data_IF_721780431181
#
_entry.id   IF_721780431181
#
_cell.length_a   1.000
_cell.length_b   1.000
_cell.length_c   1.000
_cell.angle_alpha   90.00
_cell.angle_beta   90.00
_cell.angle_gamma   90.00
#
_symmetry.space_group_name_H-M   'P 1'
#
loop_
_entity.id
_entity.type
_entity.pdbx_description
1 polymer ?
#
# COMPACT_ATOMS: atom_id res chain seq x y z
N UNK A 1 -5.95 13.62 -2.35
CA UNK A 1 -6.65 14.02 -1.87
C UNK A 1 -8.29 14.23 -2.64
N UNK A 2 -9.28 13.96 -1.84
CA UNK A 2 -11.05 13.68 -2.29
C UNK A 2 -11.19 15.50 -2.23
N UNK A 3 -11.85 15.49 -3.41
CA UNK A 3 -12.43 16.79 -4.21
C UNK A 3 -13.92 16.61 -3.20
N UNK A 4 -13.90 17.24 -2.17
CA UNK A 4 -15.25 17.31 -1.38
C UNK A 4 -15.91 18.27 -1.35
N UNK A 5 -15.66 19.53 -1.62
CA UNK A 5 -16.26 20.96 -1.12
C UNK A 5 -14.92 22.39 -1.98
N UNK A 6 -15.85 23.15 -2.39
CA UNK A 6 -14.73 24.06 -3.09
C UNK A 6 -13.51 24.99 -2.69
N UNK A 7 -13.03 24.52 -1.39
CA UNK A 7 -11.95 24.99 -0.23
C UNK A 7 -10.80 23.72 -1.27
N UNK A 8 -10.94 23.16 -1.17
CA UNK A 8 -10.59 21.70 -1.48
C UNK A 8 -10.01 21.75 -3.07
N UNK A 9 -11.30 22.19 -3.68
CA UNK A 9 -10.91 22.34 -5.42
C UNK A 9 -10.10 23.71 -5.97
N UNK A 10 -10.47 24.85 -4.90
CA UNK A 10 -9.50 25.92 -5.14
C UNK A 10 -8.02 25.46 -4.77
N UNK A 11 -7.87 24.72 -3.93
CA UNK A 11 -6.25 24.66 -3.47
C UNK A 11 -5.67 23.55 -4.40
N UNK A 12 -6.46 22.62 -5.05
CA UNK A 12 -6.08 21.82 -6.27
C UNK A 12 -5.73 22.46 -7.58
N UNK A 13 -5.94 23.52 -7.83
CA UNK A 13 -6.37 24.62 -8.99
C UNK A 13 -5.07 25.31 -9.10
N UNK A 14 -4.82 26.03 -7.95
CA UNK A 14 -3.72 26.50 -7.54
C UNK A 14 -2.02 25.89 -6.72
N UNK A 15 -2.17 24.22 -6.61
CA UNK A 15 -1.23 23.75 -6.84
C UNK A 15 -0.51 23.86 -8.34
N UNK A 16 -2.14 23.40 -8.94
CA UNK A 16 -1.84 22.77 -10.41
C UNK A 16 -1.10 23.79 -11.15
N UNK A 17 -1.35 25.42 -11.13
CA UNK A 17 -0.83 26.42 -11.63
C UNK A 17 0.61 26.70 -11.09
N UNK A 18 1.46 25.66 -10.19
CA UNK A 18 2.38 26.00 -9.83
C UNK A 18 3.01 25.02 -9.94
N UNK A 19 3.06 24.30 -10.81
CA UNK A 19 3.96 22.83 -11.62
C UNK A 19 4.86 23.47 -12.16
N UNK A 20 5.67 22.84 -12.27
CA UNK A 20 6.70 23.44 -13.36
C UNK A 20 6.28 22.28 -14.60
N UNK A 21 6.46 22.94 -15.96
CA UNK A 21 6.11 22.52 -17.43
C UNK A 21 7.36 21.51 -17.79
N UNK A 22 7.71 21.13 -18.38
CA UNK A 22 8.86 20.21 -19.05
C UNK A 22 8.17 19.16 -19.79
N UNK A 23 9.01 19.38 -20.89
CA UNK A 23 8.43 18.33 -22.31
C UNK A 23 8.96 17.32 -22.49
N UNK A 24 10.30 17.17 -21.72
CA UNK A 24 11.52 15.79 -21.77
C UNK A 24 11.28 15.10 -20.67
N UNK A 25 10.33 15.99 -19.50
CA UNK A 25 10.12 14.85 -17.97
C UNK A 25 8.86 15.79 -17.87
N UNK A 26 7.60 15.47 -18.31
CA UNK A 26 6.24 15.68 -18.36
C UNK A 26 5.84 15.49 -17.29
N UNK A 27 5.21 15.94 -16.05
CA UNK A 27 3.97 15.39 -15.04
C UNK A 27 2.57 15.28 -15.54
N UNK A 28 2.34 13.86 -15.08
CA UNK A 28 1.06 13.64 -15.47
C UNK A 28 -0.22 13.88 -14.05
N UNK A 29 -1.16 14.31 -14.51
CA UNK A 29 -2.27 14.39 -13.69
C UNK A 29 -3.16 13.61 -13.89
N UNK A 30 -3.65 12.76 -12.77
CA UNK A 30 -4.58 11.72 -13.06
C UNK A 30 -5.86 11.96 -12.07
N UNK A 31 -7.42 12.13 -12.55
CA UNK A 31 -8.33 12.46 -11.22
C UNK A 31 -9.45 11.08 -12.29
N UNK A 32 -9.48 10.36 -10.63
CA UNK A 32 -10.05 9.21 -10.33
C UNK A 32 -11.46 8.97 -9.72
N UNK A 33 -12.26 8.31 -9.44
CA UNK A 33 -13.86 8.81 -9.19
C UNK A 33 -12.79 7.55 -7.76
N UNK A 34 -12.96 8.00 -6.66
CA UNK A 34 -13.44 7.54 -5.52
C UNK A 34 -14.11 6.28 -5.27
N UNK A 35 -13.08 5.00 -5.32
CA UNK A 35 -13.94 3.84 -5.14
C UNK A 35 -13.88 3.58 -3.62
N UNK A 36 -14.80 2.86 -3.27
CA UNK A 36 -14.86 2.41 -1.60
C UNK A 36 -13.66 1.48 -1.54
N UNK A 37 -12.53 0.91 -2.31
CA UNK A 37 -11.73 0.10 -1.60
C UNK A 37 -10.25 1.36 -1.64
N UNK A 38 -10.61 2.33 -2.00
CA UNK A 38 -9.56 3.13 -2.40
C UNK A 38 -9.02 3.91 -0.65
N UNK A 39 -9.66 3.98 0.51
CA UNK A 39 -9.72 4.34 1.47
C UNK A 39 -8.70 3.30 2.36
N UNK A 40 -9.51 1.46 2.07
CA UNK A 40 -8.65 0.82 2.32
C UNK A 40 -7.10 0.33 1.69
N UNK A 41 -7.14 0.93 0.74
CA UNK A 41 -5.71 1.04 0.07
C UNK A 41 -4.67 1.89 0.67
N UNK A 42 -5.05 2.92 0.95
CA UNK A 42 -4.57 4.26 1.15
C UNK A 42 -4.35 3.87 2.78
N UNK A 43 -4.91 3.22 3.58
CA UNK A 43 -4.73 2.96 4.84
C UNK A 43 -3.84 2.19 5.04
N UNK A 44 -3.83 0.92 4.09
CA UNK A 44 -2.93 -0.19 3.93
C UNK A 44 -1.62 0.41 3.32
N UNK A 45 -1.24 1.36 2.50
CA UNK A 45 -0.37 1.74 1.98
C UNK A 45 0.26 2.34 3.04
N UNK A 46 -0.31 3.70 3.87
CA UNK A 46 -0.16 4.29 4.93
C UNK A 46 1.06 3.31 6.19
N UNK A 47 0.41 2.53 6.38
CA UNK A 47 0.82 1.24 7.48
C UNK A 47 2.67 0.55 7.41
N UNK A 48 2.52 0.75 5.76
CA UNK A 48 3.73 -0.09 5.34
C UNK A 48 4.77 0.72 5.35
N UNK A 49 4.38 2.16 5.41
CA UNK A 49 5.34 3.31 5.35
C UNK A 49 5.58 3.25 7.19
N UNK A 50 5.23 3.12 7.87
CA UNK A 50 5.24 3.22 9.35
C UNK A 50 6.09 1.82 9.40
N UNK A 51 5.46 0.59 9.13
CA UNK A 51 6.55 -0.63 9.14
C UNK A 51 7.96 -0.52 8.75
N UNK A 52 8.10 -0.36 7.40
CA UNK A 52 9.24 0.14 6.65
C UNK A 52 10.43 1.29 7.36
N UNK A 53 9.90 2.25 8.21
CA UNK A 53 10.86 2.93 8.85
C UNK A 53 10.73 2.11 10.10
N UNK A 54 10.51 1.37 10.72
CA UNK A 54 10.36 0.84 12.17
C UNK A 54 11.10 -0.77 12.18
N UNK A 55 11.07 -1.56 11.56
CA UNK A 55 11.03 -2.81 11.45
C UNK A 55 11.61 -3.52 10.69
N UNK A 56 12.67 -4.34 11.28
CA UNK A 56 13.34 -5.68 10.54
C UNK A 56 12.74 -6.63 9.97
N UNK A 57 12.83 -7.53 8.93
CA UNK A 57 12.71 -8.78 8.55
C UNK A 57 13.94 -9.71 8.44
N UNK A 58 14.48 -10.58 9.16
CA UNK A 58 15.42 -11.72 8.83
C UNK A 58 17.01 -10.66 9.39
N UNK A 59 16.61 -9.38 10.04
CA UNK A 59 17.84 -9.02 9.82
C UNK A 59 18.22 -7.76 8.80
N UNK A 60 17.32 -7.57 7.90
CA UNK A 60 17.06 -6.53 6.41
C UNK A 60 16.05 -5.84 6.97
N UNK A 61 16.36 -4.55 6.25
CA UNK A 61 15.18 -3.23 6.19
C UNK A 61 14.78 -3.68 4.63
N UNK A 62 13.62 -3.22 4.16
CA UNK A 62 12.49 -3.74 3.36
C UNK A 62 11.68 -1.99 3.30
N UNK A 63 11.96 -1.88 1.80
CA UNK A 63 10.81 -0.81 1.66
C UNK A 63 9.43 -1.07 1.38
N UNK A 64 8.52 0.00 1.18
CA UNK A 64 7.17 -0.08 0.80
C UNK A 64 6.73 -1.61 0.13
N UNK A 65 7.56 -1.50 -1.01
CA UNK A 65 7.70 -2.83 -2.26
C UNK A 65 7.84 -4.32 -1.77
N UNK A 66 8.64 -4.44 -0.30
CA UNK A 66 9.38 -5.60 0.36
C UNK A 66 8.43 -5.71 1.12
N UNK A 67 7.77 -5.12 2.16
CA UNK A 67 6.97 -4.92 3.00
C UNK A 67 5.33 -5.44 2.61
N UNK A 68 4.73 -4.77 1.48
CA UNK A 68 4.04 -5.37 0.90
C UNK A 68 4.03 -7.18 0.38
N UNK A 69 5.22 -7.56 -0.29
CA UNK A 69 5.53 -8.41 -0.53
C UNK A 69 5.22 -9.17 0.48
N UNK A 70 5.86 -9.22 1.76
CA UNK A 70 6.04 -9.82 2.75
C UNK A 70 4.71 -9.71 4.00
N UNK A 71 3.75 -8.94 3.72
CA UNK A 71 2.45 -8.82 4.41
C UNK A 71 1.39 -9.94 3.85
N UNK A 72 1.40 -9.47 2.50
CA UNK A 72 0.59 -10.27 1.44
C UNK A 72 0.65 -11.46 1.70
N UNK A 73 1.86 -11.80 1.69
CA UNK A 73 2.42 -13.41 1.08
C UNK A 73 2.03 -14.57 2.76
N UNK A 74 2.73 -13.34 3.75
CA UNK A 74 2.23 -13.94 5.32
C UNK A 74 0.93 -14.08 5.30
N UNK A 75 -0.14 -13.14 4.73
CA UNK A 75 -1.87 -12.87 5.36
C UNK A 75 -2.22 -13.90 4.21
N UNK A 76 -1.39 -14.28 3.21
CA UNK A 76 -2.04 -15.44 2.54
C UNK A 76 -2.09 -16.83 2.69
N UNK A 77 -0.83 -17.16 3.53
CA UNK A 77 -0.59 -18.48 4.44
C UNK A 77 -1.38 -18.37 5.53
N UNK A 78 -1.55 -17.20 6.14
CA UNK A 78 -2.16 -17.73 7.54
C UNK A 78 -3.93 -17.34 7.49
N UNK A 79 -4.23 -17.02 6.17
CA UNK A 79 -5.52 -17.54 5.96
C UNK A 79 -5.92 -18.33 4.73
N UNK A 80 -4.88 -19.37 4.75
CA UNK A 80 -4.64 -20.65 3.99
C UNK A 80 -5.88 -21.06 3.06
N UNK A 81 -5.29 -19.73 1.88
CA UNK A 81 -5.38 -19.52 1.07
C UNK A 81 -4.34 -20.09 0.00
N UNK A 82 -4.36 -20.10 -1.14
CA UNK A 82 -3.53 -21.10 -2.29
C UNK A 82 -2.28 -19.75 -2.95
N UNK A 83 -0.82 -20.20 -2.46
CA UNK A 83 -0.02 -19.39 -3.04
C UNK A 83 0.26 -20.51 -4.03
N UNK A 84 1.55 -19.62 -5.02
CA UNK A 84 2.08 -20.18 -5.97
C UNK A 84 3.35 -19.89 -5.69
N UNK A 85 4.51 -20.52 -5.64
CA UNK A 85 5.61 -20.44 -5.90
C UNK A 85 6.19 -21.76 -7.40
N UNK A 86 7.03 -20.35 -8.29
CA UNK A 86 7.42 -20.71 -9.17
C UNK A 86 8.93 -20.65 -9.89
N UNK A 87 9.88 -21.36 -10.68
CA UNK A 87 10.94 -21.17 -11.12
C UNK A 87 10.40 -19.89 -11.94
N UNK A 88 11.65 -18.50 -12.03
CA UNK A 88 11.77 -17.50 -12.54
C UNK A 88 12.70 -18.08 -13.86
N UNK A 89 12.35 -16.72 -14.45
CA UNK A 89 13.38 -17.03 -16.39
C UNK A 89 14.64 -16.78 -16.05
N UNK A 90 14.73 -16.41 -14.63
CA UNK A 90 16.33 -17.08 -14.67
C UNK A 90 16.87 -18.14 -13.18
N UNK A 91 15.97 -19.02 -13.18
CA UNK A 91 16.15 -19.88 -12.60
C UNK A 91 15.65 -19.46 -10.84
N UNK A 92 15.43 -18.32 -10.40
CA UNK A 92 15.31 -17.95 -9.40
C UNK A 92 13.70 -18.47 -8.84
N UNK A 93 13.37 -18.58 -7.59
CA UNK A 93 12.18 -18.52 -6.66
C UNK A 93 11.50 -17.58 -7.08
N UNK A 94 10.54 -17.25 -7.59
CA UNK A 94 9.10 -16.08 -7.91
C UNK A 94 8.16 -16.70 -7.03
N UNK A 95 7.65 -16.00 -6.36
CA UNK A 95 6.34 -16.09 -5.46
C UNK A 95 5.02 -15.08 -6.40
N UNK A 96 4.24 -15.87 -7.05
CA UNK A 96 3.50 -15.41 -7.84
C UNK A 96 2.08 -15.44 -6.75
N UNK A 97 1.95 -13.99 -6.27
CA UNK A 97 0.99 -13.81 -5.28
C UNK A 97 -0.04 -12.67 -5.35
N UNK A 98 -1.23 -13.14 -5.01
CA UNK A 98 -2.13 -11.91 -5.52
C UNK A 98 -1.49 -10.33 -5.41
N UNK A 99 -2.48 -9.61 -5.73
CA UNK A 99 -2.36 -7.82 -6.33
C UNK A 99 -3.10 -7.45 -5.42
N UNK A 100 -2.90 -6.56 -4.22
CA UNK A 100 -3.85 -5.74 -3.75
C UNK A 100 -4.88 -5.00 -4.26
N UNK A 101 -4.46 -4.72 -5.44
CA UNK A 101 -5.39 -3.49 -6.22
C UNK A 101 -6.64 -4.73 -6.77
N UNK A 102 -6.78 -5.93 -6.98
CA UNK A 102 -7.37 -7.13 -7.31
C UNK A 102 -8.63 -7.41 -6.02
N UNK A 103 -7.98 -7.13 -4.19
CA UNK A 103 -8.60 -7.26 -3.46
C UNK A 103 -10.41 -7.19 -3.82
N UNK A 104 -11.03 -7.60 -3.12
CA UNK A 104 -12.31 -6.94 -2.49
C UNK A 104 -12.17 -6.94 -1.37
N UNK A 105 -12.84 -5.50 -1.03
CA UNK A 105 -13.43 -4.88 0.34
C UNK A 105 -12.67 -6.22 1.61
N UNK A 106 -13.75 -7.11 1.73
CA UNK A 106 -13.50 -8.07 2.85
C UNK A 106 -11.76 -8.15 2.78
N UNK A 107 -11.35 -9.12 1.91
CA UNK A 107 -9.79 -9.66 1.72
C UNK A 107 -8.95 -8.14 1.95
N UNK A 108 -8.56 -7.20 1.80
CA UNK A 108 -8.21 -6.18 1.79
C UNK A 108 -8.20 -5.58 3.12
N UNK A 109 -9.76 -5.80 4.00
CA UNK A 109 -10.06 -6.09 5.51
C UNK A 109 -9.16 -6.62 6.58
N UNK A 110 -9.11 -7.38 5.90
CA UNK A 110 -8.19 -8.66 6.62
C UNK A 110 -7.27 -8.53 6.55
N UNK A 111 -6.49 -8.52 5.24
CA UNK A 111 -5.23 -7.95 5.30
C UNK A 111 -4.74 -6.97 6.28
N UNK A 112 -5.39 -5.91 6.49
CA UNK A 112 -4.80 -4.83 7.36
C UNK A 112 -5.32 -5.29 8.82
N UNK A 113 -5.91 -5.90 9.09
CA UNK A 113 -6.10 -6.56 10.23
C UNK A 113 -5.03 -7.35 10.68
N UNK A 114 -4.71 -7.92 10.04
CA UNK A 114 -3.50 -8.95 9.71
C UNK A 114 -2.47 -8.07 9.89
N UNK A 115 -1.82 -7.29 9.30
CA UNK A 115 -0.52 -6.36 9.04
C UNK A 115 -0.77 -5.25 10.87
N UNK A 116 -1.81 -5.30 10.94
CA UNK A 116 -2.09 -4.42 12.51
C UNK A 116 -1.21 -5.02 13.69
N UNK A 117 -1.71 -6.24 13.51
CA UNK A 117 -1.82 -7.41 14.24
C UNK A 117 -0.15 -8.00 14.35
N UNK A 118 0.26 -8.17 13.15
CA UNK A 118 2.07 -8.46 13.13
C UNK A 118 2.86 -6.78 13.91
N UNK A 119 2.34 -5.71 12.98
CA UNK A 119 2.81 -4.44 13.55
C UNK A 119 3.18 -3.94 14.99
N UNK A 120 2.19 -4.30 15.47
CA UNK A 120 1.62 -4.20 16.86
C UNK A 120 2.79 -5.01 17.72
N UNK A 121 2.50 -6.57 17.30
CA UNK A 121 3.57 -7.23 17.63
C UNK A 121 5.20 -6.99 18.11
N UNK A 122 5.33 -6.41 16.95
CA UNK A 122 6.50 -6.84 16.72
C UNK A 122 7.19 -4.65 17.09
N UNK A 123 6.50 -4.17 17.68
CA UNK A 123 6.86 -2.86 18.05
C UNK A 123 6.64 -1.93 17.53
N UNK A 124 5.61 -1.92 16.36
CA UNK A 124 5.52 -0.62 15.59
C UNK A 124 4.39 0.44 15.81
N UNK A 125 4.93 1.61 15.90
CA UNK A 125 3.53 2.30 16.02
C UNK A 125 3.04 3.33 14.62
N UNK A 126 1.72 2.62 15.00
CA UNK A 126 0.86 2.89 13.53
C UNK A 126 0.38 4.21 13.72
N UNK A 127 0.43 5.42 12.87
CA UNK A 127 0.00 6.77 12.95
C UNK A 127 -1.53 6.56 12.94
N UNK A 128 -2.47 7.45 13.75
CA UNK A 128 -3.62 7.09 14.83
C UNK A 128 -4.90 7.95 13.85
N UNK A 129 -4.31 8.37 12.34
CA UNK A 129 -4.69 9.02 10.80
C UNK A 129 -5.90 8.16 10.74
N UNK A 130 -5.94 7.03 10.96
CA UNK A 130 -6.92 5.99 10.40
C UNK A 130 -7.42 5.01 11.41
N UNK A 131 -7.26 5.32 12.70
CA UNK A 131 -8.25 4.64 13.59
C UNK A 131 -7.50 3.26 13.81
N UNK A 132 -6.43 3.07 14.45
CA UNK A 132 -5.92 2.03 14.80
C UNK A 132 -5.67 1.44 16.07
#
# INVERSE_FOLDING_TARGET
MYLVNEAVRNRVLDTIRQLPINESDPLVVEIKVKTRSMEQNDKFHAMLGDISNQALWQGDKYDLYGWKNLLVSGHTIATKLPYKLVTGIEGELVNVREQTSKMGVRRMASLIEYTTAWGVQNGVRFNDRWGF
#
